data_IF_023555756926
#
_entry.id   IF_023555756926
#
_cell.length_a   1.000
_cell.length_b   1.000
_cell.length_c   1.000
_cell.angle_alpha   90.00
_cell.angle_beta   90.00
_cell.angle_gamma   90.00
#
_symmetry.space_group_name_H-M   'P 1'
#
loop_
_entity.id
_entity.type
_entity.pdbx_description
1 polymer ?
#
# COMPACT_ATOMS: atom_id res chain seq x y z
N UNK A 1 -3.70 -11.72 9.18
CA UNK A 1 -3.46 -10.53 9.16
C UNK A 1 -4.29 -9.62 8.49
N UNK A 2 -4.17 -8.44 9.40
CA UNK A 2 -5.57 -6.97 9.09
C UNK A 2 -4.80 -6.02 8.39
N UNK A 3 -5.16 -4.98 7.72
CA UNK A 3 -4.70 -4.09 6.78
C UNK A 3 -3.77 -3.25 7.72
N UNK A 4 -4.39 -2.99 9.30
CA UNK A 4 -3.45 -1.94 10.04
C UNK A 4 -1.93 -2.68 10.46
N UNK A 5 -2.31 -4.31 10.11
CA UNK A 5 -0.84 -4.29 10.59
C UNK A 5 0.73 -4.20 8.97
N UNK A 6 -0.11 -4.27 8.45
CA UNK A 6 1.03 -3.78 7.10
C UNK A 6 0.85 -2.27 6.84
N UNK A 7 0.40 -1.46 7.85
CA UNK A 7 0.88 -0.47 7.88
C UNK A 7 1.77 -0.26 8.94
N UNK A 8 1.31 -0.58 10.10
CA UNK A 8 1.99 -0.70 11.55
C UNK A 8 3.54 -1.24 11.55
N UNK A 9 3.96 -2.43 10.16
CA UNK A 9 5.26 -3.02 10.24
C UNK A 9 6.04 -1.96 9.24
N UNK A 10 5.76 -1.43 8.59
CA UNK A 10 6.28 -0.31 8.49
C UNK A 10 7.29 0.38 9.17
N UNK A 11 6.73 0.97 10.61
CA UNK A 11 6.68 1.52 11.51
C UNK A 11 6.95 3.11 11.59
N UNK A 12 7.27 4.46 12.21
CA UNK A 12 6.31 5.52 11.80
C UNK A 12 6.72 6.37 11.11
N UNK A 13 8.38 5.61 10.65
CA UNK A 13 9.30 6.51 9.77
C UNK A 13 8.85 5.87 8.07
N UNK A 14 8.25 4.65 8.17
CA UNK A 14 7.93 4.09 6.80
C UNK A 14 6.52 4.69 6.53
N UNK A 15 5.47 4.29 7.41
CA UNK A 15 4.59 4.99 7.50
C UNK A 15 4.51 6.53 7.31
N UNK A 16 5.35 7.86 7.71
CA UNK A 16 5.58 8.99 7.33
C UNK A 16 6.15 8.85 4.90
N UNK A 17 6.85 8.25 5.45
CA UNK A 17 7.28 8.39 3.74
C UNK A 17 6.17 7.71 3.07
N UNK A 18 5.12 6.60 3.54
CA UNK A 18 4.26 6.05 2.60
C UNK A 18 3.26 7.48 2.39
N UNK A 19 3.09 8.17 3.58
CA UNK A 19 1.58 9.09 3.55
C UNK A 19 2.17 10.48 2.68
N UNK A 20 3.40 10.80 2.56
CA UNK A 20 4.30 11.69 1.72
C UNK A 20 4.02 11.90 0.03
N UNK A 21 3.71 10.53 0.07
CA UNK A 21 3.77 9.90 -1.49
C UNK A 21 2.56 9.97 -2.31
N UNK A 22 0.89 9.87 -1.08
CA UNK A 22 0.05 10.13 -1.53
C UNK A 22 -0.39 11.25 -2.63
N UNK A 23 -1.10 11.10 -3.90
CA UNK A 23 -0.80 12.01 -4.91
C UNK A 23 -2.33 12.81 -4.94
N UNK A 24 -2.72 13.56 -4.95
CA UNK A 24 -4.19 14.43 -4.65
C UNK A 24 -4.20 14.40 -5.96
N UNK A 25 -3.81 14.81 -7.12
CA UNK A 25 -4.16 14.57 -8.51
C UNK A 25 -4.57 13.08 -8.44
N UNK A 26 -3.74 11.46 -8.23
CA UNK A 26 -4.39 10.74 -8.71
C UNK A 26 -5.69 10.49 -7.59
N UNK A 27 -5.99 10.96 -6.26
CA UNK A 27 -6.81 10.35 -5.55
C UNK A 27 -8.38 11.18 -6.01
N UNK A 28 -7.94 12.25 -6.85
CA UNK A 28 -8.91 12.78 -7.99
C UNK A 28 -9.37 12.18 -9.16
N UNK A 29 -8.60 11.59 -9.83
CA UNK A 29 -8.57 11.02 -11.25
C UNK A 29 -9.37 9.73 -10.83
N UNK A 30 -9.29 8.92 -9.81
CA UNK A 30 -9.55 8.03 -8.97
C UNK A 30 -11.32 7.92 -8.00
N UNK A 31 -11.54 9.29 -7.79
CA UNK A 31 -12.52 9.64 -7.53
C UNK A 31 -12.64 9.42 -5.62
N UNK A 32 -11.76 9.34 -5.07
CA UNK A 32 -11.21 8.27 -3.64
C UNK A 32 -11.41 10.18 -2.62
N UNK A 33 -10.95 11.28 -3.63
CA UNK A 33 -10.27 12.40 -2.46
C UNK A 33 -11.25 12.84 -1.69
N UNK A 34 -12.39 12.72 -2.01
CA UNK A 34 -13.03 13.60 -0.81
C UNK A 34 -13.85 12.12 0.19
N UNK A 35 -13.36 10.99 -0.20
CA UNK A 35 -13.77 10.02 0.91
C UNK A 35 -12.60 9.62 2.00
N UNK A 36 -11.21 10.49 1.09
CA UNK A 36 -10.04 10.29 1.94
C UNK A 36 -10.18 11.17 2.93
N UNK A 37 -10.39 12.63 2.78
CA UNK A 37 -10.60 13.87 3.47
C UNK A 37 -11.07 13.62 4.25
N UNK A 38 -12.56 12.86 4.28
CA UNK A 38 -13.93 12.24 5.34
C UNK A 38 -13.26 11.20 6.51
N UNK A 39 -12.43 10.51 6.09
CA UNK A 39 -11.74 9.22 6.93
C UNK A 39 -10.62 9.52 7.48
N UNK A 40 -10.01 10.69 7.03
CA UNK A 40 -8.77 11.33 7.87
C UNK A 40 -9.13 12.56 9.01
N UNK A 41 -10.45 12.71 8.36
CA UNK A 41 -10.96 14.36 9.59
C UNK A 41 -10.66 15.30 9.12
N UNK A 42 -10.39 15.68 7.82
CA UNK A 42 -9.29 16.44 7.22
C UNK A 42 -10.44 18.06 6.69
N UNK A 43 -10.25 19.08 7.32
CA UNK A 43 -10.76 20.11 6.62
C UNK A 43 -10.48 20.42 5.13
N UNK A 44 -9.57 20.38 4.80
CA UNK A 44 -8.49 20.61 3.57
C UNK A 44 -8.14 19.23 3.19
N UNK A 45 -7.84 18.24 2.16
CA UNK A 45 -7.07 17.25 2.29
C UNK A 45 -5.52 17.48 0.58
N UNK A 46 -4.95 18.11 1.67
CA UNK A 46 -3.03 18.18 0.46
C UNK A 46 -1.94 17.42 1.53
N UNK A 47 -0.68 17.77 0.98
CA UNK A 47 0.50 17.16 1.36
C UNK A 47 0.37 17.34 3.08
N UNK A 48 0.62 18.94 2.80
CA UNK A 48 0.32 19.19 4.26
C UNK A 48 -0.56 19.02 5.56
N UNK A 49 -1.56 19.37 5.13
CA UNK A 49 -2.34 18.49 6.45
C UNK A 49 -2.51 17.43 6.36
N UNK A 50 -2.24 16.10 5.69
CA UNK A 50 -1.94 14.62 6.10
C UNK A 50 -0.59 14.51 6.57
N UNK A 51 0.55 15.43 6.62
CA UNK A 51 1.88 15.59 7.21
C UNK A 51 1.44 15.77 8.86
N UNK A 52 0.70 17.01 8.93
CA UNK A 52 0.63 17.26 9.73
C UNK A 52 -0.58 16.45 10.85
N UNK A 53 -1.50 15.45 10.31
CA UNK A 53 -2.52 14.36 10.61
C UNK A 53 -1.68 13.28 11.15
N UNK A 54 -0.78 12.77 10.48
CA UNK A 54 0.37 11.51 10.77
C UNK A 54 0.23 11.39 11.96
N UNK A 55 0.80 12.07 13.34
CA UNK A 55 0.56 11.73 14.91
C UNK A 55 -0.44 10.73 14.89
N UNK A 56 -1.68 11.54 14.42
CA UNK A 56 -3.16 11.15 14.84
C UNK A 56 -4.08 9.61 13.72
N UNK A 57 -3.37 10.07 12.63
CA UNK A 57 -3.78 8.84 12.04
C UNK A 57 -3.17 7.88 12.29
N UNK A 58 -1.92 7.58 13.06
CA UNK A 58 -0.79 6.38 13.36
C UNK A 58 -1.49 6.23 14.55
N UNK A 59 -1.89 7.04 15.67
CA UNK A 59 -2.87 6.35 16.98
C UNK A 59 -3.87 5.89 16.30
N UNK A 60 -4.97 6.02 15.79
CA UNK A 60 -5.78 5.44 15.01
C UNK A 60 -5.56 3.97 14.77
N UNK A 61 -4.20 3.48 13.71
CA UNK A 61 -4.26 2.47 13.25
C UNK A 61 -3.27 1.55 14.53
N UNK A 62 -2.79 2.17 15.60
CA UNK A 62 -2.62 1.47 16.65
C UNK A 62 -3.48 0.72 17.57
N UNK A 63 -4.58 1.86 17.38
CA UNK A 63 -5.99 1.20 18.10
C UNK A 63 -6.99 0.41 17.38
N UNK A 64 -6.29 0.22 15.85
CA UNK A 64 -6.72 -0.82 15.64
C UNK A 64 -8.03 -0.53 14.33
N UNK A 65 -7.84 1.18 14.12
CA UNK A 65 -9.12 1.52 12.70
C UNK A 65 -8.83 0.62 11.63
N UNK A 66 -9.60 -0.46 11.64
CA UNK A 66 -9.24 -1.31 9.77
C UNK A 66 -10.18 -0.21 8.88
N UNK A 67 -10.58 0.31 8.92
CA UNK A 67 -11.61 0.58 8.37
C UNK A 67 -10.53 2.34 7.86
N UNK A 68 -9.78 2.50 8.66
CA UNK A 68 -9.01 3.83 8.63
C UNK A 68 -7.76 3.59 7.93
N UNK A 69 -7.40 1.71 8.03
CA UNK A 69 -6.19 1.14 7.40
C UNK A 69 -6.35 0.89 5.38
N UNK A 70 -7.45 0.40 5.68
CA UNK A 70 -8.23 -0.02 4.40
C UNK A 70 -8.36 1.22 3.18
N UNK A 71 -8.88 2.34 3.76
CA UNK A 71 -8.89 3.86 2.97
C UNK A 71 -7.40 4.17 2.80
N UNK A 72 -6.81 4.28 3.90
CA UNK A 72 -4.87 4.73 3.57
C UNK A 72 -4.15 4.08 2.79
N UNK A 73 -4.48 2.68 2.61
CA UNK A 73 -3.77 1.49 1.60
C UNK A 73 -4.36 2.17 0.51
N UNK A 74 -5.59 2.47 0.13
CA UNK A 74 -5.97 2.52 -1.24
C UNK A 74 -5.48 3.96 -1.92
N UNK A 75 -5.64 4.74 -1.07
CA UNK A 75 -4.83 5.92 -1.34
C UNK A 75 -3.66 6.02 -1.68
N UNK A 76 -2.73 4.92 -0.93
CA UNK A 76 -1.44 4.26 -1.01
C UNK A 76 -1.25 4.29 -2.60
N UNK A 77 -2.08 2.94 -2.60
CA UNK A 77 -1.75 2.04 -3.94
C UNK A 77 -2.55 2.80 -5.18
N UNK A 78 -3.21 3.80 -5.37
CA UNK A 78 -4.10 4.45 -6.02
C UNK A 78 -2.60 5.79 -6.78
N UNK A 79 -1.61 6.02 -5.49
CA UNK A 79 -0.46 6.79 -5.82
C UNK A 79 0.62 6.39 -6.46
N UNK A 80 0.62 5.08 -6.26
CA UNK A 80 1.93 3.85 -6.13
C UNK A 80 1.62 3.20 -7.91
N UNK A 81 1.39 3.45 -8.33
CA UNK A 81 0.46 2.59 -9.38
C UNK A 81 1.41 1.95 -10.55
N UNK A 82 2.12 2.54 -11.32
CA UNK A 82 3.68 2.85 -11.58
C UNK A 82 4.63 1.38 -11.34
N UNK A 83 4.62 1.45 -10.25
CA UNK A 83 5.18 -0.06 -9.08
C UNK A 83 4.41 -1.08 -9.28
N UNK A 84 2.78 -0.91 -8.92
CA UNK A 84 1.78 -1.80 -9.25
C UNK A 84 2.26 -2.39 -10.18
N UNK A 85 2.45 -2.00 -11.48
CA UNK A 85 2.21 -2.71 -12.86
C UNK A 85 3.46 -2.93 -12.56
N UNK A 86 4.74 -2.51 -12.47
CA UNK A 86 6.20 -3.12 -12.74
C UNK A 86 6.34 -3.94 -11.35
N UNK A 87 5.76 -4.32 -10.81
CA UNK A 87 5.31 -5.61 -9.44
C UNK A 87 4.57 -6.46 -10.39
N UNK A 88 3.35 -6.72 -10.64
CA UNK A 88 2.85 -7.40 -11.52
C UNK A 88 3.17 -8.25 -12.70
N UNK A 89 3.84 -7.58 -13.16
CA UNK A 89 4.55 -7.64 -14.83
C UNK A 89 5.48 -8.46 -14.13
N UNK A 90 6.38 -8.22 -13.51
CA UNK A 90 7.64 -9.44 -12.84
C UNK A 90 6.87 -10.27 -12.38
N UNK A 91 6.02 -10.46 -11.46
CA UNK A 91 5.03 -11.82 -11.02
C UNK A 91 4.59 -12.46 -12.47
N UNK A 92 4.29 -11.91 -13.51
CA UNK A 92 3.74 -12.71 -14.52
C UNK A 92 1.95 -12.40 -14.65
N UNK A 93 1.68 -11.72 -13.14
CA UNK A 93 0.13 -11.47 -12.60
C UNK A 93 -0.50 -10.69 -13.96
N UNK A 94 -1.78 -11.22 -14.77
CA UNK A 94 -2.18 -10.44 -15.89
C UNK A 94 -2.85 -9.39 -15.33
N UNK A 95 -2.80 -8.21 -15.66
CA UNK A 95 -3.55 -6.74 -14.83
C UNK A 95 -3.91 -5.75 -16.15
N UNK A 96 -4.96 -4.73 -15.76
CA UNK A 96 -5.10 -3.52 -16.38
C UNK A 96 -4.68 -2.39 -15.90
N UNK A 97 -3.35 -2.07 -16.10
CA UNK A 97 -2.94 -0.89 -15.88
C UNK A 97 -2.82 -0.83 -14.32
N UNK A 98 -2.73 -1.77 -13.86
CA UNK A 98 -2.43 -1.82 -12.30
C UNK A 98 -3.40 -2.79 -11.16
N UNK A 99 -4.82 -2.70 -12.39
CA UNK A 99 -5.55 -3.91 -11.92
C UNK A 99 -6.05 -5.12 -11.67
N UNK A 100 -6.58 -6.16 -11.28
CA UNK A 100 -6.83 -6.88 -11.94
C UNK A 100 -8.37 -7.49 -10.66
N UNK A 101 -9.13 -8.57 -11.00
CA UNK A 101 -10.64 -9.11 -10.82
C UNK A 101 -10.38 -9.27 -8.79
N UNK A 102 -10.92 -8.69 -8.24
CA UNK A 102 -10.63 -9.43 -6.72
C UNK A 102 -10.83 -10.98 -6.52
N UNK A 103 -11.54 -11.62 -7.92
CA UNK A 103 -11.75 -12.80 -7.44
C UNK A 103 -10.55 -13.32 -8.52
N UNK A 104 -9.62 -12.97 -9.19
CA UNK A 104 -8.62 -13.73 -9.63
C UNK A 104 -8.16 -14.70 -9.25
N UNK A 105 -7.69 -15.87 -9.79
CA UNK A 105 -6.72 -17.14 -9.08
C UNK A 105 -5.46 -16.29 -9.34
N UNK A 106 -4.85 -15.83 -8.84
CA UNK A 106 -3.21 -15.46 -8.83
C UNK A 106 -2.15 -16.53 -7.94
N UNK A 107 -2.87 -17.48 -7.27
CA UNK A 107 -1.95 -18.52 -6.76
C UNK A 107 -1.46 -18.89 -7.76
N UNK A 108 -0.77 -19.37 -8.81
CA UNK A 108 -0.03 -20.10 -9.62
C UNK A 108 0.77 -19.00 -9.90
N UNK A 109 1.12 -18.06 -9.90
CA UNK A 109 2.11 -16.36 -10.04
C UNK A 109 2.74 -16.44 -8.55
N UNK A 110 2.43 -16.43 -7.46
CA UNK A 110 2.90 -15.91 -6.55
C UNK A 110 3.26 -17.79 -5.62
N UNK A 111 4.60 -17.70 -6.35
CA UNK A 111 5.85 -18.98 -6.27
C UNK A 111 6.48 -18.85 -4.91
N UNK A 112 7.52 -19.80 -4.46
CA UNK A 112 8.36 -19.75 -3.43
C UNK A 112 8.97 -18.44 -3.13
N UNK A 113 9.25 -17.74 -2.59
CA UNK A 113 10.03 -16.94 -2.19
C UNK A 113 9.99 -15.20 -3.29
N UNK A 114 8.59 -15.44 -3.81
CA UNK A 114 8.12 -14.53 -4.69
C UNK A 114 8.15 -12.98 -3.93
N UNK A 115 8.16 -12.75 -2.71
CA UNK A 115 8.28 -11.18 -1.83
C UNK A 115 10.00 -11.00 -2.37
N UNK A 116 10.58 -11.84 -2.11
CA UNK A 116 12.02 -11.24 -2.13
C UNK A 116 12.54 -11.12 -3.51
N UNK A 117 11.80 -11.87 -4.41
CA UNK A 117 12.31 -11.90 -5.50
C UNK A 117 11.81 -10.65 -5.87
N UNK A 118 10.52 -10.27 -5.77
CA UNK A 118 10.15 -8.81 -6.32
C UNK A 118 10.34 -7.97 -5.30
N UNK A 119 10.80 -8.00 -4.84
CA UNK A 119 11.82 -6.82 -3.84
C UNK A 119 13.01 -6.28 -4.40
N UNK A 120 13.80 -7.63 -4.62
CA UNK A 120 15.11 -7.06 -4.99
C UNK A 120 14.80 -6.91 -6.54
N UNK A 121 14.00 -6.95 -7.57
CA UNK A 121 13.80 -6.78 -8.29
C UNK A 121 13.48 -5.00 -8.47
N UNK A 122 13.04 -4.60 -7.91
CA UNK A 122 12.40 -3.09 -7.61
C UNK A 122 13.03 -2.46 -6.55
N UNK A 123 13.61 -2.72 -5.94
CA UNK A 123 14.25 -1.58 -4.46
C UNK A 123 15.36 -0.66 -5.47
N UNK A 124 15.60 -1.21 -6.42
CA UNK A 124 16.92 0.13 -6.70
C UNK A 124 16.13 1.41 -7.77
N UNK A 125 14.86 1.02 -8.09
CA UNK A 125 13.30 1.99 -9.10
C UNK A 125 12.52 2.37 -8.24
N UNK A 126 12.03 1.80 -6.69
CA UNK A 126 11.27 2.72 -6.14
C UNK A 126 11.61 2.80 -4.83
N UNK A 127 11.17 2.90 -3.76
CA UNK A 127 11.28 3.50 -2.36
C UNK A 127 11.18 2.45 -2.43
N UNK A 128 12.00 1.80 -1.12
CA UNK A 128 11.93 0.41 -0.35
C UNK A 128 10.30 -0.05 0.47
N UNK A 129 10.15 1.21 1.10
CA UNK A 129 8.63 1.35 2.21
C UNK A 129 7.79 1.25 1.31
N UNK A 130 7.68 1.58 -0.03
CA UNK A 130 6.54 1.23 -0.67
C UNK A 130 6.79 -0.12 -1.47
N UNK A 131 7.51 -0.17 -2.16
CA UNK A 131 8.16 -1.77 -2.38
C UNK A 131 7.34 -2.92 -1.18
N UNK A 132 7.56 -2.97 -0.10
CA UNK A 132 7.37 -3.82 1.00
C UNK A 132 5.93 -3.58 1.57
N UNK A 133 5.67 -2.27 1.46
CA UNK A 133 4.16 -2.06 1.24
C UNK A 133 2.96 -3.02 0.60
N UNK A 134 3.30 -2.73 -0.66
CA UNK A 134 3.16 -3.29 -1.90
C UNK A 134 3.04 -5.07 -1.63
N UNK A 135 3.85 -5.53 -1.58
CA UNK A 135 3.98 -6.94 -1.58
C UNK A 135 3.31 -7.56 -0.23
N UNK A 136 3.28 -7.09 0.99
CA UNK A 136 2.97 -7.19 1.78
C UNK A 136 1.16 -6.69 1.97
N UNK A 137 0.80 -6.24 0.94
CA UNK A 137 -0.50 -6.08 0.86
C UNK A 137 -0.78 -6.78 -0.20
N UNK A 138 -0.58 -7.11 -1.51
CA UNK A 138 -0.53 -8.43 -2.03
C UNK A 138 -0.79 -9.59 -1.38
N UNK A 139 0.15 -9.60 -0.42
CA UNK A 139 0.18 -11.30 0.32
C UNK A 139 -0.84 -11.42 0.96
N UNK A 140 -1.20 -10.29 1.96
CA UNK A 140 -2.79 -10.26 2.89
C UNK A 140 -4.17 -10.25 1.95
N UNK A 141 -3.63 -9.88 0.74
CA UNK A 141 -5.28 -9.61 -0.37
C UNK A 141 -5.10 -10.92 -0.92
N UNK A 142 -4.49 -11.56 -1.11
CA UNK A 142 -4.42 -13.30 -1.69
C UNK A 142 -4.64 -14.39 -0.97
N UNK A 143 -4.18 -14.08 -0.25
CA UNK A 143 -4.07 -15.01 1.81
C UNK A 143 -2.88 -16.06 1.42
N UNK A 144 -1.98 -15.38 0.62
CA UNK A 144 -0.42 -16.33 0.75
C UNK A 144 0.56 -15.76 1.75
N UNK A 145 0.35 -14.58 2.20
CA UNK A 145 1.14 -14.29 3.15
C UNK A 145 1.11 -15.24 4.65
N UNK A 146 2.01 -16.04 5.16
CA UNK A 146 1.62 -16.46 6.54
C UNK A 146 2.24 -15.56 7.84
N UNK A 147 2.95 -14.50 6.92
CA UNK A 147 3.58 -13.68 8.45
C UNK A 147 4.10 -12.69 7.32
N UNK A 148 4.07 -11.06 7.41
CA UNK A 148 4.93 -9.78 6.86
C UNK A 148 5.76 -10.05 6.66
N UNK A 149 5.62 -9.83 5.16
CA UNK A 149 7.19 -9.83 4.57
C UNK A 149 8.27 -8.79 5.36
N UNK A 150 9.56 -9.27 5.61
CA UNK A 150 10.53 -8.44 6.07
C UNK A 150 11.60 -8.60 4.84
N UNK A 151 12.43 -7.63 3.91
CA UNK A 151 13.44 -8.15 3.09
C UNK A 151 14.24 -8.83 3.95
N UNK A 152 15.15 -9.48 3.40
CA UNK A 152 16.29 -9.82 3.73
C UNK A 152 17.74 -8.76 3.56
N UNK A 153 18.50 -8.83 4.46
CA UNK A 153 19.37 -7.82 4.67
C UNK A 153 20.61 -8.28 3.39
#
# INVERSE_FOLDING_TARGET
MQMTDILLAQGESGFSDLLRRVSMSRLRTYQIYEHIKLRTRLTKLNSESLRKAEPRLWARLVEGDGELAADLSQAILVSQLDLIISALDFLGIPHQDGFFPKDADISGYLTEGWQQRAYDALKDRFPASVVVFYLNHLGVETGKAEALFTPAA
#
